data_IF_123311783011
#
_entry.id   IF_123311783011
#
_cell.length_a   1.000
_cell.length_b   1.000
_cell.length_c   1.000
_cell.angle_alpha   90.00
_cell.angle_beta   90.00
_cell.angle_gamma   90.00
#
_symmetry.space_group_name_H-M   'P 1'
#
loop_
_entity.id
_entity.type
_entity.pdbx_description
1 polymer ?
#
# COMPACT_ATOMS: atom_id res chain seq x y z
N UNK A 1 -45.44 -17.09 -3.30
CA UNK A 1 -44.48 -16.67 -3.39
C UNK A 1 -43.49 -17.01 -2.38
N UNK A 2 -43.03 -18.03 -2.77
CA UNK A 2 -42.41 -18.95 -1.69
C UNK A 2 -40.97 -19.72 -2.86
N UNK A 3 -40.90 -19.54 -4.26
CA UNK A 3 -39.85 -20.10 -5.02
C UNK A 3 -38.63 -19.67 -5.12
N UNK A 4 -38.53 -18.34 -5.14
CA UNK A 4 -37.25 -17.47 -5.41
C UNK A 4 -36.41 -17.28 -4.28
N UNK A 5 -36.21 -18.27 -3.64
CA UNK A 5 -35.13 -17.84 -2.26
C UNK A 5 -34.21 -19.46 -2.31
N UNK A 6 -34.35 -20.04 -3.15
CA UNK A 6 -33.15 -21.47 -3.10
C UNK A 6 -32.40 -21.61 -3.90
N UNK A 7 -32.61 -20.95 -5.46
CA UNK A 7 -31.80 -20.44 -6.48
C UNK A 7 -30.42 -20.00 -6.41
N UNK A 8 -30.05 -18.69 -4.95
CA UNK A 8 -29.19 -18.17 -4.54
C UNK A 8 -28.59 -18.97 -3.68
N UNK A 9 -28.83 -20.35 -2.99
CA UNK A 9 -28.12 -21.49 -2.03
C UNK A 9 -27.41 -22.25 -3.04
N UNK A 10 -27.37 -22.64 -4.20
CA UNK A 10 -27.06 -23.92 -4.94
C UNK A 10 -25.61 -23.12 -5.89
N UNK A 11 -25.64 -21.89 -5.88
CA UNK A 11 -24.19 -21.32 -6.93
C UNK A 11 -23.46 -21.61 -5.44
N UNK A 12 -22.61 -22.70 -5.42
CA UNK A 12 -21.48 -23.14 -4.41
C UNK A 12 -20.41 -21.87 -3.94
N UNK A 13 -20.51 -21.48 -3.02
CA UNK A 13 -19.40 -20.09 -2.77
C UNK A 13 -17.74 -21.28 -2.56
N UNK A 14 -18.21 -22.65 -2.43
CA UNK A 14 -16.55 -22.87 -2.59
C UNK A 14 -16.47 -23.05 -4.45
N UNK A 15 -17.01 -22.72 -5.23
CA UNK A 15 -16.99 -23.21 -6.64
C UNK A 15 -16.57 -21.60 -7.10
N UNK A 16 -16.98 -20.47 -6.65
CA UNK A 16 -17.08 -18.96 -6.85
C UNK A 16 -15.90 -18.36 -5.81
N UNK A 17 -15.04 -19.11 -4.79
CA UNK A 17 -13.84 -18.92 -4.13
C UNK A 17 -12.58 -19.85 -4.92
N UNK A 18 -12.98 -20.45 -5.45
CA UNK A 18 -11.81 -21.17 -6.45
C UNK A 18 -11.50 -20.98 -7.49
N UNK A 19 -12.47 -20.32 -8.32
CA UNK A 19 -12.85 -19.70 -9.72
C UNK A 19 -12.06 -18.17 -9.73
N UNK A 20 -12.29 -17.65 -8.23
CA UNK A 20 -11.68 -16.27 -8.26
C UNK A 20 -10.17 -16.09 -7.79
N UNK A 21 -9.81 -17.52 -6.68
CA UNK A 21 -8.51 -17.39 -6.92
C UNK A 21 -7.54 -17.80 -8.15
N UNK A 22 -8.02 -19.12 -8.59
CA UNK A 22 -7.52 -18.99 -9.85
C UNK A 22 -7.58 -18.44 -10.95
N UNK A 23 -8.54 -17.49 -11.22
CA UNK A 23 -8.83 -16.10 -11.77
C UNK A 23 -7.95 -15.03 -11.66
N UNK A 24 -7.33 -15.18 -10.31
CA UNK A 24 -6.53 -13.81 -9.74
C UNK A 24 -5.17 -14.36 -9.98
N UNK A 25 -4.89 -16.26 -9.83
CA UNK A 25 -3.57 -16.79 -10.10
C UNK A 25 -2.96 -16.17 -11.62
N UNK A 26 -4.53 -16.99 -12.73
CA UNK A 26 -3.66 -16.63 -13.66
C UNK A 26 -3.94 -15.30 -14.53
N UNK A 27 -4.34 -14.64 -13.59
CA UNK A 27 -4.04 -12.79 -13.73
C UNK A 27 -2.56 -12.61 -13.81
N UNK A 28 -2.55 -13.12 -12.49
CA UNK A 28 -1.32 -12.34 -11.79
C UNK A 28 0.24 -13.13 -12.58
N UNK A 29 -0.23 -14.27 -13.62
CA UNK A 29 0.91 -15.16 -13.87
C UNK A 29 1.14 -14.72 -15.37
N UNK A 30 -0.07 -14.25 -15.84
CA UNK A 30 0.18 -13.33 -17.21
C UNK A 30 0.36 -12.07 -17.35
N UNK A 31 0.07 -11.41 -16.37
CA UNK A 31 1.12 -10.17 -15.84
C UNK A 31 2.72 -9.93 -16.02
N UNK A 32 3.16 -10.84 -15.22
CA UNK A 32 4.40 -11.13 -15.24
C UNK A 32 5.47 -11.72 -16.89
N UNK A 33 4.85 -12.28 -17.74
CA UNK A 33 5.01 -12.44 -19.30
C UNK A 33 5.22 -11.34 -19.96
N UNK A 34 4.48 -10.09 -19.36
CA UNK A 34 4.25 -8.49 -20.50
C UNK A 34 5.14 -7.60 -19.35
N UNK A 35 6.57 -8.15 -19.21
CA UNK A 35 7.20 -6.81 -18.84
C UNK A 35 7.77 -6.31 -19.42
N UNK A 36 7.38 -5.32 -20.61
CA UNK A 36 7.29 -4.54 -21.61
C UNK A 36 8.68 -3.78 -20.36
N UNK A 37 9.85 -3.44 -20.99
CA UNK A 37 10.53 -2.28 -20.78
C UNK A 37 9.85 -0.88 -21.07
N UNK A 38 9.46 -0.38 -19.46
CA UNK A 38 8.71 0.69 -19.61
C UNK A 38 9.76 1.30 -20.42
N UNK A 39 9.46 2.04 -21.38
CA UNK A 39 10.57 3.15 -21.76
C UNK A 39 10.76 4.20 -21.04
N UNK A 40 11.87 4.65 -21.08
CA UNK A 40 11.93 6.27 -19.94
C UNK A 40 11.17 6.98 -20.21
N UNK A 41 11.10 7.13 -21.19
CA UNK A 41 10.05 8.49 -21.93
C UNK A 41 8.49 8.20 -21.22
N UNK A 42 8.15 6.97 -21.18
CA UNK A 42 6.60 6.55 -20.60
C UNK A 42 6.73 7.17 -19.18
N UNK A 43 8.16 6.84 -18.30
CA UNK A 43 8.10 7.28 -16.64
C UNK A 43 8.20 8.60 -16.59
N UNK A 44 8.96 9.42 -18.25
CA UNK A 44 9.01 10.93 -17.76
C UNK A 44 7.80 11.53 -17.52
N UNK A 45 6.29 11.08 -18.03
CA UNK A 45 5.16 11.91 -17.50
C UNK A 45 4.59 11.02 -16.08
N UNK A 46 4.82 10.00 -15.67
CA UNK A 46 4.36 10.12 -14.85
C UNK A 46 4.51 10.83 -13.21
N UNK A 47 5.55 11.75 -13.60
CA UNK A 47 6.12 12.73 -12.35
C UNK A 47 5.71 13.94 -12.85
N UNK A 48 5.66 14.84 -11.64
CA UNK A 48 5.35 16.71 -11.91
C UNK A 48 5.44 16.98 -13.21
N UNK A 49 4.15 17.60 -13.96
CA UNK A 49 4.42 18.11 -15.77
C UNK A 49 5.49 19.27 -15.66
N UNK A 50 6.00 19.27 -14.67
CA UNK A 50 7.07 20.76 -14.05
C UNK A 50 8.87 20.05 -14.34
N UNK A 51 8.76 18.95 -14.88
CA UNK A 51 10.62 18.67 -14.80
C UNK A 51 10.91 17.83 -16.42
N UNK A 52 11.81 18.49 -16.58
CA UNK A 52 12.68 18.12 -18.18
C UNK A 52 13.48 17.04 -18.06
N UNK A 53 13.71 16.05 -18.11
CA UNK A 53 14.78 15.12 -18.15
C UNK A 53 15.82 14.66 -19.15
N UNK A 54 16.78 15.07 -19.04
CA UNK A 54 17.96 14.77 -19.85
C UNK A 54 18.97 14.14 -19.55
N UNK A 55 19.38 12.99 -20.86
CA UNK A 55 19.94 11.91 -20.67
C UNK A 55 21.28 12.41 -21.20
N UNK A 56 22.20 12.91 -21.01
CA UNK A 56 23.90 12.98 -21.65
C UNK A 56 24.69 12.33 -21.11
N UNK A 57 24.63 11.10 -22.14
CA UNK A 57 25.95 10.19 -21.91
C UNK A 57 25.86 9.51 -20.70
N UNK A 58 25.16 9.08 -20.49
CA UNK A 58 24.69 8.32 -19.28
C UNK A 58 24.11 8.88 -18.00
N UNK A 59 24.28 10.05 -17.96
CA UNK A 59 23.48 10.78 -16.90
C UNK A 59 22.55 11.72 -17.33
N UNK A 60 21.61 10.97 -15.89
CA UNK A 60 20.69 11.43 -16.03
C UNK A 60 20.56 12.54 -14.84
N UNK A 61 19.79 14.42 -15.55
CA UNK A 61 19.87 15.49 -15.20
C UNK A 61 18.72 16.09 -15.15
N UNK A 62 17.93 16.44 -14.09
CA UNK A 62 16.57 16.94 -14.36
C UNK A 62 16.56 18.44 -14.22
N UNK A 63 15.62 19.42 -15.02
CA UNK A 63 15.77 20.46 -15.07
C UNK A 63 14.37 20.69 -15.04
N UNK A 64 14.12 22.22 -14.32
CA UNK A 64 12.72 22.63 -13.95
C UNK A 64 12.45 23.11 -15.19
N UNK A 65 10.88 23.25 -16.15
CA UNK A 65 10.74 24.21 -17.15
C UNK A 65 10.05 25.52 -17.39
N UNK A 66 10.02 25.68 -16.17
CA UNK A 66 9.79 27.20 -15.69
C UNK A 66 11.13 28.18 -15.43
N UNK A 67 11.96 27.63 -14.67
CA UNK A 67 13.18 28.23 -14.32
C UNK A 67 14.40 28.19 -15.26
N UNK A 68 14.58 26.92 -16.26
CA UNK A 68 15.71 26.42 -17.03
C UNK A 68 16.98 25.32 -15.87
N UNK A 69 16.44 26.04 -14.65
CA UNK A 69 17.53 25.38 -13.90
C UNK A 69 17.44 24.11 -13.54
N UNK A 70 18.75 22.84 -13.29
CA UNK A 70 18.87 21.87 -12.46
C UNK A 70 17.98 21.72 -11.70
N UNK A 71 17.37 20.45 -11.19
CA UNK A 71 16.75 20.44 -10.14
C UNK A 71 17.45 19.39 -9.40
N UNK A 72 18.17 19.67 -8.41
CA UNK A 72 19.32 18.59 -7.59
C UNK A 72 18.55 17.12 -7.04
N UNK A 73 19.07 15.96 -7.31
CA UNK A 73 18.22 14.79 -6.90
C UNK A 73 18.73 14.54 -5.91
N UNK A 74 17.74 13.89 -4.78
CA UNK A 74 18.06 13.52 -3.97
C UNK A 74 18.51 11.87 -3.44
N UNK A 75 18.79 11.67 -2.16
CA UNK A 75 18.21 10.21 -2.01
C UNK A 75 17.18 10.13 -1.68
N UNK A 76 16.07 9.47 -2.27
CA UNK A 76 14.83 8.54 -1.87
C UNK A 76 14.66 7.62 -1.30
N UNK A 77 14.67 8.25 0.10
CA UNK A 77 14.78 7.96 1.36
C UNK A 77 12.97 7.47 1.27
N UNK A 78 12.63 6.16 2.00
CA UNK A 78 11.01 6.66 3.07
C UNK A 78 10.92 6.27 4.13
N UNK A 79 12.59 5.98 5.10
CA UNK A 79 12.90 5.66 6.46
C UNK A 79 12.98 4.05 6.54
N UNK A 80 12.40 3.49 5.30
CA UNK A 80 12.75 2.31 4.96
C UNK A 80 14.15 1.27 5.66
N UNK A 81 15.25 1.96 4.80
CA UNK A 81 16.53 1.33 5.26
C UNK A 81 16.97 0.84 4.21
N UNK A 82 17.77 -0.26 3.91
CA UNK A 82 18.43 -1.04 3.16
C UNK A 82 18.96 -2.58 3.85
N UNK A 83 18.46 -3.83 3.23
CA UNK A 83 18.31 -4.74 3.70
C UNK A 83 18.09 -5.08 4.66
N UNK A 84 18.59 -5.53 6.24
CA UNK A 84 18.37 -5.74 7.37
C UNK A 84 19.15 -4.69 8.02
N UNK A 85 19.02 -3.65 7.87
CA UNK A 85 19.26 -2.22 8.82
C UNK A 85 18.41 -2.03 9.84
N UNK A 86 18.76 -1.89 10.74
CA UNK A 86 17.86 -1.12 12.32
C UNK A 86 16.54 -0.83 11.69
N UNK A 87 16.66 0.37 10.76
CA UNK A 87 15.26 1.09 10.64
C UNK A 87 14.23 0.04 9.64
N UNK A 88 15.48 -1.12 8.97
CA UNK A 88 14.11 -2.62 8.00
C UNK A 88 13.24 -3.42 9.10
N UNK A 89 14.52 -3.92 10.21
CA UNK A 89 14.53 -4.36 11.27
C UNK A 89 13.01 -4.33 11.95
N UNK A 90 12.88 -2.60 12.55
CA UNK A 90 11.57 -1.86 13.04
C UNK A 90 10.39 -1.88 12.36
N UNK A 91 10.99 -1.56 11.34
CA UNK A 91 9.19 -1.83 10.09
C UNK A 91 8.80 -3.62 9.88
N UNK A 92 9.49 -4.02 10.01
CA UNK A 92 9.36 -5.81 10.08
C UNK A 92 8.55 -6.13 11.33
N UNK A 93 8.99 -5.62 12.32
CA UNK A 93 8.64 -5.99 13.93
C UNK A 93 7.35 -5.17 13.96
N UNK A 94 7.55 -3.86 13.53
CA UNK A 94 6.01 -3.06 13.63
C UNK A 94 5.02 -3.74 12.68
N UNK A 95 5.11 -4.44 11.68
CA UNK A 95 4.30 -4.65 10.65
C UNK A 95 3.89 -6.22 11.63
N UNK A 96 4.36 -6.98 12.01
CA UNK A 96 3.83 -7.74 12.57
C UNK A 96 3.14 -7.88 14.11
N UNK A 97 3.77 -6.85 14.06
CA UNK A 97 3.38 -6.22 16.08
C UNK A 97 1.97 -5.31 16.02
N UNK A 98 1.95 -4.88 14.77
CA UNK A 98 0.17 -4.63 14.57
C UNK A 98 -0.54 -5.13 13.91
N UNK A 99 0.31 -5.76 12.74
CA UNK A 99 -0.81 -6.54 11.69
C UNK A 99 -1.18 -8.08 12.27
N UNK A 100 -0.34 -8.85 13.06
CA UNK A 100 -1.24 -10.05 13.12
C UNK A 100 -2.09 -9.94 14.49
N UNK A 101 -1.85 -8.92 15.58
CA UNK A 101 -3.06 -9.07 16.05
C UNK A 101 -3.84 -8.50 15.40
N UNK A 102 -4.45 -7.53 15.18
CA UNK A 102 -5.31 -7.10 13.82
C UNK A 102 -6.03 -8.53 12.94
N UNK A 103 -5.38 -8.85 12.38
CA UNK A 103 -5.45 -10.56 11.47
C UNK A 103 -6.28 -11.36 12.27
N UNK A 104 -5.91 -11.77 13.51
CA UNK A 104 -5.90 -12.90 14.14
C UNK A 104 -6.95 -12.56 15.69
N UNK A 105 -7.09 -11.29 15.86
CA UNK A 105 -7.36 -11.20 17.31
C UNK A 105 -8.46 -10.11 17.13
N UNK A 106 -8.38 -9.29 16.27
CA UNK A 106 -8.93 -7.60 15.76
C UNK A 106 -9.91 -7.34 16.82
N UNK A 107 -11.22 -8.05 16.62
CA UNK A 107 -12.25 -7.94 17.00
C UNK A 107 -12.58 -8.29 18.65
N UNK A 108 -11.90 -8.86 19.39
CA UNK A 108 -12.10 -9.37 20.60
C UNK A 108 -11.45 -8.12 21.74
N UNK A 109 -10.66 -6.91 21.03
CA UNK A 109 -10.36 -5.84 22.17
C UNK A 109 -10.35 -4.51 21.16
N UNK A 110 -11.82 -4.03 21.30
CA UNK A 110 -12.07 -3.42 20.76
C UNK A 110 -11.43 -1.61 21.05
N UNK A 111 -10.97 -1.84 21.99
CA UNK A 111 -10.13 -0.36 22.31
C UNK A 111 -8.44 -0.50 21.14
N UNK A 112 -7.82 -1.70 21.51
CA UNK A 112 -6.32 -1.94 20.59
C UNK A 112 -6.83 -2.03 19.19
N UNK A 113 -8.09 -2.09 18.51
CA UNK A 113 -8.21 -2.61 17.32
C UNK A 113 -8.72 -1.21 16.58
N UNK A 114 -8.76 -0.32 17.37
CA UNK A 114 -9.46 1.45 17.13
C UNK A 114 -8.31 2.15 17.33
N UNK A 115 -7.26 1.87 18.60
CA UNK A 115 -5.70 2.32 18.77
C UNK A 115 -4.89 1.89 17.12
N UNK A 116 -4.76 0.83 17.01
CA UNK A 116 -4.15 0.10 15.83
C UNK A 116 -4.55 0.88 14.39
N UNK A 117 -6.36 1.38 14.46
CA UNK A 117 -6.46 1.90 13.39
C UNK A 117 -5.74 3.16 13.27
N UNK A 118 -6.64 3.89 13.88
CA UNK A 118 -6.19 5.33 14.21
C UNK A 118 -4.67 5.85 14.13
N UNK A 119 -3.62 5.04 14.80
CA UNK A 119 -2.00 5.07 15.03
C UNK A 119 -1.91 4.45 13.39
N UNK A 120 -2.21 3.26 12.82
CA UNK A 120 -1.60 3.14 11.84
C UNK A 120 -1.96 4.31 10.55
N UNK A 121 -2.96 5.06 10.38
CA UNK A 121 -3.86 6.10 9.80
C UNK A 121 -2.86 7.32 9.98
N UNK A 122 -2.59 7.31 11.41
CA UNK A 122 -1.12 8.45 11.85
C UNK A 122 -0.04 8.01 11.08
N UNK A 123 0.41 6.56 11.22
CA UNK A 123 1.79 6.49 10.10
C UNK A 123 1.61 6.64 8.99
N UNK A 124 0.75 6.11 8.37
CA UNK A 124 0.71 6.04 7.02
C UNK A 124 0.67 7.84 6.13
N UNK A 125 -0.13 8.12 7.11
CA UNK A 125 -0.41 9.54 6.18
C UNK A 125 0.85 10.96 6.78
N UNK A 126 1.64 10.47 7.83
CA UNK A 126 2.97 10.82 8.13
C UNK A 126 4.09 10.69 6.88
N UNK A 127 4.08 9.11 6.79
CA UNK A 127 4.67 8.70 6.01
C UNK A 127 4.89 9.35 4.57
N UNK A 128 3.68 8.99 4.40
CA UNK A 128 3.12 9.87 2.61
C UNK A 128 3.68 11.46 2.89
N UNK A 129 3.03 12.43 3.25
CA UNK A 129 3.92 13.71 3.63
C UNK A 129 5.24 13.23 3.57
N UNK A 130 5.97 12.81 4.32
CA UNK A 130 7.56 12.68 4.53
C UNK A 130 7.96 12.51 3.12
N UNK A 131 7.55 11.20 2.20
CA UNK A 131 8.16 10.96 0.86
C UNK A 131 7.90 11.93 -0.20
N UNK A 132 6.68 12.33 -0.23
CA UNK A 132 6.37 13.68 -1.01
C UNK A 132 7.02 15.25 -0.64
N UNK A 133 7.68 15.32 0.41
CA UNK A 133 8.11 16.51 1.08
C UNK A 133 9.50 16.93 1.74
N UNK A 134 10.32 15.85 1.26
CA UNK A 134 11.61 16.00 1.72
C UNK A 134 12.21 16.56 0.38
N UNK A 135 13.42 17.09 0.81
CA UNK A 135 14.43 18.20 -0.71
C UNK A 135 15.74 17.11 -0.64
N UNK A 136 16.38 18.04 -1.57
CA UNK A 136 17.54 16.76 -2.20
C UNK A 136 18.50 16.38 -1.23
N UNK A 137 18.43 16.89 -0.14
CA UNK A 137 19.66 16.53 1.39
C UNK A 137 19.13 15.57 1.81
N UNK A 138 17.66 15.32 2.06
CA UNK A 138 16.79 14.25 3.26
C UNK A 138 16.87 14.37 4.40
N UNK A 139 16.31 13.77 4.65
CA UNK A 139 16.73 13.03 6.53
C UNK A 139 16.63 11.58 6.75
N UNK A 140 17.68 11.59 7.71
CA UNK A 140 18.40 10.18 7.72
C UNK A 140 16.99 9.09 8.22
N UNK A 141 17.64 7.70 8.04
CA UNK A 141 16.43 7.07 7.94
C UNK A 141 15.61 6.65 9.43
N UNK A 142 16.48 6.19 10.59
CA UNK A 142 16.26 6.48 11.57
C UNK A 142 15.44 7.45 12.42
N UNK A 143 15.82 9.50 11.77
CA UNK A 143 14.91 9.95 11.89
C UNK A 143 13.24 9.86 11.61
N UNK A 144 13.03 9.55 10.43
CA UNK A 144 12.22 9.49 9.39
C UNK A 144 11.25 8.20 10.16
N UNK A 145 11.84 7.08 10.53
CA UNK A 145 11.12 6.26 11.40
C UNK A 145 10.92 5.69 12.23
N UNK A 146 11.36 6.86 13.15
CA UNK A 146 11.10 7.39 14.68
C UNK A 146 10.25 8.37 14.73
N UNK A 147 10.14 9.33 14.10
CA UNK A 147 8.90 10.44 14.19
C UNK A 147 7.53 9.47 13.47
N UNK A 148 7.30 9.30 11.97
CA UNK A 148 6.73 8.16 11.62
C UNK A 148 5.93 7.18 12.87
N UNK A 149 6.72 6.41 13.73
CA UNK A 149 6.15 5.36 14.58
C UNK A 149 5.84 6.28 16.05
N UNK A 150 6.69 7.31 16.03
CA UNK A 150 6.38 8.58 17.29
C UNK A 150 4.58 8.46 16.99
N UNK A 151 3.99 9.02 15.72
CA UNK A 151 3.16 9.64 15.34
C UNK A 151 1.89 8.23 15.43
N UNK A 152 2.47 7.12 15.23
CA UNK A 152 1.81 5.68 15.36
C UNK A 152 1.38 5.59 16.92
N UNK A 153 2.74 6.08 17.67
CA UNK A 153 2.06 5.55 19.41
C UNK A 153 0.88 6.72 19.70
N UNK A 154 1.25 8.00 18.98
CA UNK A 154 -0.16 9.16 19.68
C UNK A 154 -0.97 9.04 18.85
N UNK A 155 -1.37 8.49 17.60
CA UNK A 155 -2.50 8.10 17.56
C UNK A 155 -3.08 6.54 17.96
N UNK A 156 -2.00 5.73 18.11
CA UNK A 156 -2.69 4.44 18.82
C UNK A 156 -2.96 4.80 20.37
N UNK A 157 -2.67 5.72 21.18
CA UNK A 157 -3.39 6.32 22.58
C UNK A 157 -4.22 7.02 22.74
N UNK A 158 -4.31 8.02 21.26
CA UNK A 158 -5.79 8.57 21.03
C UNK A 158 -7.10 7.78 20.89
N UNK A 159 -6.73 6.70 19.97
CA UNK A 159 -7.69 5.29 19.69
C UNK A 159 -8.00 4.62 20.75
N UNK A 160 -7.43 4.81 21.99
CA UNK A 160 -7.91 4.01 22.90
C UNK A 160 -9.13 4.92 23.82
N UNK A 161 -8.77 5.63 23.87
CA UNK A 161 -10.17 6.72 24.26
C UNK A 161 -11.55 6.51 23.93
N UNK A 162 -12.76 6.86 24.37
CA UNK A 162 -13.62 6.57 23.83
C UNK A 162 -14.05 7.24 23.08
N UNK A 163 -14.05 8.96 23.35
CA UNK A 163 -13.82 9.49 21.93
C UNK A 163 -13.70 9.12 20.54
N UNK A 164 -13.07 8.46 20.30
CA UNK A 164 -12.22 7.89 18.96
C UNK A 164 -13.16 7.00 18.66
N UNK A 165 -14.31 6.59 19.14
CA UNK A 165 -14.55 5.45 18.90
C UNK A 165 -14.94 5.35 17.51
N UNK A 166 -16.25 6.00 17.24
CA UNK A 166 -16.89 6.69 16.11
C UNK A 166 -15.80 6.56 15.11
N UNK A 167 -14.77 7.69 15.34
CA UNK A 167 -13.58 7.42 13.98
C UNK A 167 -12.83 6.67 14.11
N UNK A 168 -12.46 5.95 15.24
CA UNK A 168 -11.54 4.46 14.77
C UNK A 168 -12.21 3.76 14.16
N UNK A 169 -13.59 3.13 14.08
CA UNK A 169 -14.66 2.87 13.64
C UNK A 169 -14.64 2.83 11.76
N UNK A 170 -14.85 3.99 11.48
CA UNK A 170 -14.37 4.68 10.27
C UNK A 170 -13.03 4.43 9.28
N UNK A 171 -12.32 4.84 10.30
CA UNK A 171 -10.55 4.31 10.05
C UNK A 171 -9.95 3.42 9.37
N UNK A 172 -10.75 2.30 10.57
CA UNK A 172 -10.59 1.27 9.97
C UNK A 172 -11.18 0.68 9.12
N UNK A 173 -12.74 0.84 8.44
CA UNK A 173 -13.19 0.40 7.55
C UNK A 173 -12.36 1.04 5.97
N UNK A 174 -11.91 2.38 6.25
CA UNK A 174 -10.76 3.33 5.15
C UNK A 174 -9.88 2.43 4.87
N UNK A 175 -9.00 2.08 6.07
CA UNK A 175 -8.11 1.73 5.80
C UNK A 175 -7.75 -0.12 5.53
N UNK A 176 -9.14 -0.80 5.90
CA UNK A 176 -9.12 -1.77 5.23
C UNK A 176 -9.66 -1.72 3.39
N UNK A 177 -10.21 -1.09 3.51
CA UNK A 177 -10.77 -0.59 1.71
C UNK A 177 -9.47 -0.34 1.31
N UNK A 178 -8.45 0.49 1.50
CA UNK A 178 -7.50 1.39 0.85
C UNK A 178 -6.17 -0.24 0.73
N UNK A 179 -6.06 -0.79 1.84
CA UNK A 179 -5.15 -1.93 2.20
C UNK A 179 -5.76 -3.16 0.64
N UNK A 180 -6.99 -3.24 0.45
CA UNK A 180 -7.06 -3.82 -1.12
C UNK A 180 -7.13 -4.01 -2.34
N UNK A 181 -7.30 -2.21 -2.36
CA UNK A 181 -7.01 -0.99 -3.50
C UNK A 181 -5.46 -1.47 -3.60
N UNK A 182 -4.58 -0.57 -2.90
CA UNK A 182 -3.27 -0.75 -3.04
C UNK A 182 -2.78 -2.67 -3.48
N UNK A 183 -3.04 -3.47 -2.77
CA UNK A 183 -2.33 -4.78 -2.97
C UNK A 183 -2.98 -4.93 -4.59
N UNK A 184 -4.67 -4.77 -5.01
CA UNK A 184 -4.88 -4.88 -6.05
C UNK A 184 -3.89 -4.49 -7.69
N UNK A 185 -3.18 -2.82 -7.07
CA UNK A 185 -2.55 -2.02 -7.66
C UNK A 185 -0.71 -2.46 -7.89
N UNK A 186 -0.49 -3.10 -6.99
CA UNK A 186 1.11 -3.48 -6.78
C UNK A 186 0.73 -5.06 -7.23
N UNK A 187 0.32 -5.46 -7.88
CA UNK A 187 0.03 -7.14 -8.52
C UNK A 187 0.73 -6.90 -10.04
N UNK A 188 1.13 -5.83 -10.35
CA UNK A 188 1.57 -5.76 -11.57
C UNK A 188 3.04 -4.91 -11.72
N UNK A 189 3.95 -5.22 -12.16
CA UNK A 189 5.31 -4.30 -13.11
C UNK A 189 4.76 -3.01 -13.31
N UNK A 190 5.27 -1.89 -12.86
CA UNK A 190 5.08 -0.71 -13.46
C UNK A 190 3.38 -0.03 -12.82
N UNK A 191 2.72 -1.22 -11.39
CA UNK A 191 1.48 -0.77 -11.30
C UNK A 191 0.34 -1.28 -12.21
N UNK A 192 -0.92 -1.23 -11.28
CA UNK A 192 -1.86 -1.52 -12.87
C UNK A 192 -2.28 -1.43 -14.08
N UNK A 193 -2.08 0.17 -13.95
CA UNK A 193 -2.46 1.30 -15.04
C UNK A 193 -1.04 2.30 -15.01
N UNK A 194 0.17 1.62 -15.92
CA UNK A 194 1.56 1.78 -16.00
C UNK A 194 1.19 2.91 -16.85
N UNK A 195 0.23 3.77 -17.35
CA UNK A 195 0.70 4.99 -18.55
C UNK A 195 0.39 5.51 -17.50
N UNK A 196 1.38 6.82 -18.17
CA UNK A 196 1.36 7.88 -17.23
C UNK A 196 0.01 8.56 -17.74
N UNK A 197 -0.70 8.97 -18.21
CA UNK A 197 -1.92 9.56 -18.68
C UNK A 197 -2.57 9.34 -18.32
N UNK A 198 -2.54 8.14 -17.33
CA UNK A 198 -4.26 7.38 -16.64
C UNK A 198 -3.70 6.64 -15.33
N UNK A 199 -1.98 7.15 -14.90
CA UNK A 199 -1.80 7.27 -13.63
C UNK A 199 -2.83 7.28 -12.32
N UNK A 200 -3.68 8.44 -12.27
CA UNK A 200 -4.46 8.64 -11.46
C UNK A 200 -5.21 7.47 -11.61
N UNK A 201 -5.93 6.67 -12.41
CA UNK A 201 -6.59 5.20 -12.19
C UNK A 201 -6.29 4.42 -11.12
N UNK A 202 -5.16 4.28 -10.88
CA UNK A 202 -4.58 3.64 -9.45
C UNK A 202 -5.14 4.15 -8.26
N UNK A 203 -4.51 5.90 -8.56
CA UNK A 203 -5.65 5.99 -6.59
C UNK A 203 -7.06 6.20 -6.84
N UNK A 204 -7.90 6.12 -8.41
CA UNK A 204 -9.46 6.16 -7.96
C UNK A 204 -9.83 4.58 -7.65
N UNK A 205 -8.92 3.32 -8.31
CA UNK A 205 -9.60 2.44 -7.65
C UNK A 205 -9.04 1.88 -6.15
N UNK A 206 -7.67 2.41 -5.84
CA UNK A 206 -7.34 2.90 -4.04
C UNK A 206 -8.85 3.02 -3.54
N UNK A 207 -9.10 4.59 -3.62
CA UNK A 207 -10.02 5.42 -3.42
C UNK A 207 -11.43 5.37 -3.20
N UNK A 208 -11.79 4.32 -4.65
CA UNK A 208 -13.17 3.14 -4.31
C UNK A 208 -13.22 2.77 -3.53
N UNK A 209 -11.93 1.29 -3.38
CA UNK A 209 -12.05 0.29 -2.20
C UNK A 209 -11.81 0.85 -0.94
N UNK A 210 -11.53 2.07 -0.42
CA UNK A 210 -11.02 3.10 0.85
C UNK A 210 -12.68 3.43 1.10
N UNK A 211 -13.45 3.84 0.23
CA UNK A 211 -15.07 4.27 0.36
C UNK A 211 -15.42 3.21 0.08
N UNK A 212 -15.58 2.01 -0.53
CA UNK A 212 -16.12 1.05 -0.03
C UNK A 212 -16.42 0.40 0.45
N UNK A 213 -15.43 0.13 2.00
CA UNK A 213 -14.79 -0.57 3.44
C UNK A 213 -15.55 0.37 3.96
N UNK A 214 -15.28 1.80 4.05
CA UNK A 214 -15.83 2.82 4.75
C UNK A 214 -17.52 2.54 4.72
N UNK A 215 -17.95 2.67 3.51
CA UNK A 215 -19.66 2.35 3.48
C UNK A 215 -20.00 1.11 4.00
N UNK A 216 -19.28 -0.08 4.15
CA UNK A 216 -19.73 -1.24 4.46
C UNK A 216 -19.27 -1.29 6.17
N UNK A 217 -18.83 -0.41 6.64
CA UNK A 217 -18.61 -0.23 8.01
C UNK A 217 -19.68 0.68 8.80
N UNK A 218 -20.48 1.46 8.15
CA UNK A 218 -21.40 2.63 8.59
C UNK A 218 -23.11 1.39 7.91
N UNK A 219 -23.06 0.51 7.10
CA UNK A 219 -24.42 -0.14 6.78
C UNK A 219 -24.04 -1.40 7.06
N UNK A 220 -22.72 -1.99 7.58
CA UNK A 220 -23.23 -3.44 8.12
C UNK A 220 -21.64 -3.78 8.79
N UNK A 221 -21.94 -2.65 10.10
CA UNK A 221 -20.55 -2.50 11.03
C UNK A 221 -19.87 -3.81 11.53
N UNK A 222 -20.47 -4.65 11.87
CA UNK A 222 -20.10 -5.85 12.43
C UNK A 222 -19.08 -6.58 11.36
N UNK A 223 -19.49 -7.02 9.86
CA UNK A 223 -18.89 -7.41 8.68
C UNK A 223 -17.63 -6.33 8.68
N UNK A 224 -18.17 -4.99 8.15
CA UNK A 224 -17.00 -3.77 7.69
C UNK A 224 -15.92 -3.71 8.94
N UNK A 225 -16.14 -4.60 10.11
CA UNK A 225 -14.70 -3.99 10.46
C UNK A 225 -14.29 -5.80 10.87
N UNK A 226 -14.69 -6.68 10.73
CA UNK A 226 -14.19 -8.20 10.71
C UNK A 226 -13.52 -8.00 9.30
N UNK A 227 -14.11 -6.98 8.08
CA UNK A 227 -13.44 -7.52 7.09
C UNK A 227 -11.98 -5.96 7.05
N UNK A 228 -12.30 -5.02 7.91
CA UNK A 228 -11.02 -4.07 8.08
C UNK A 228 -9.79 -4.63 8.89
N UNK A 229 -10.17 -5.01 10.13
CA UNK A 229 -9.25 -6.02 10.72
C UNK A 229 -8.21 -6.97 9.58
N UNK A 230 -8.74 -7.98 9.22
CA UNK A 230 -8.26 -8.84 8.74
C UNK A 230 -7.80 -8.31 7.24
N UNK A 231 -8.18 -7.37 6.86
CA UNK A 231 -7.75 -6.93 5.26
C UNK A 231 -6.18 -5.60 5.62
N UNK A 232 -6.44 -5.01 6.68
CA UNK A 232 -5.30 -4.42 6.98
C UNK A 232 -4.48 -5.29 7.95
N UNK A 233 -4.52 -6.17 8.73
CA UNK A 233 -3.77 -6.93 9.45
C UNK A 233 -2.98 -8.06 8.54
N UNK A 234 -3.66 -8.61 6.95
CA UNK A 234 -2.84 -9.08 6.53
C UNK A 234 -2.02 -8.69 5.11
N UNK A 235 -2.82 -7.56 5.38
CA UNK A 235 -1.41 -6.21 4.34
C UNK A 235 0.02 -5.92 5.43
N UNK A 236 0.10 -5.64 6.46
CA UNK A 236 0.57 -5.49 6.90
C UNK A 236 1.72 -6.83 7.57
N UNK A 237 0.90 -7.67 7.62
CA UNK A 237 1.77 -9.16 7.61
C UNK A 237 2.27 -9.49 6.80
N UNK A 238 2.01 -9.13 5.67
CA UNK A 238 2.42 -9.71 3.94
C UNK A 238 3.41 -8.42 3.49
N UNK A 239 3.28 -7.36 4.60
CA UNK A 239 4.22 -6.55 4.22
C UNK A 239 5.82 -5.98 5.07
N UNK A 240 5.86 -7.07 5.72
CA UNK A 240 6.30 -7.81 7.03
C UNK A 240 6.71 -9.06 6.23
N UNK A 241 6.43 -9.81 5.98
CA UNK A 241 7.07 -11.05 5.29
C UNK A 241 7.74 -10.73 4.13
N UNK A 242 7.25 -10.01 3.12
CA UNK A 242 8.20 -9.23 2.22
C UNK A 242 9.32 -8.33 1.95
N UNK A 243 8.96 -7.54 3.45
CA UNK A 243 10.50 -7.00 3.50
C UNK A 243 11.48 -8.50 4.31
N UNK A 244 10.88 -9.78 4.61
CA UNK A 244 11.89 -10.47 4.98
C UNK A 244 12.58 -11.24 3.89
N UNK A 245 11.62 -10.79 2.65
CA UNK A 245 12.02 -12.45 1.72
C UNK A 245 12.65 -11.35 0.90
N UNK A 246 12.24 -10.38 0.37
CA UNK A 246 12.50 -9.64 -0.65
C UNK A 246 13.40 -8.08 -0.44
N UNK A 247 13.42 -7.59 1.22
CA UNK A 247 13.69 -6.73 1.78
C UNK A 247 13.26 -5.36 0.54
N UNK A 248 14.07 -4.37 0.30
CA UNK A 248 13.08 -2.98 -0.15
C UNK A 248 12.44 -2.85 -1.61
N UNK A 249 12.66 -4.14 -2.09
CA UNK A 249 12.65 -4.49 -3.47
C UNK A 249 11.16 -5.30 -3.39
N UNK A 250 10.63 -5.54 -2.88
CA UNK A 250 9.07 -5.94 -2.81
C UNK A 250 7.55 -4.95 -2.91
N UNK A 251 7.44 -5.08 -2.15
CA UNK A 251 6.49 -4.27 -1.47
C UNK A 251 6.51 -2.73 -0.89
N UNK A 252 7.60 -3.05 -0.22
CA UNK A 252 8.14 -1.09 0.06
C UNK A 252 8.27 -1.07 -1.33
N UNK A 253 9.42 -1.29 -2.38
CA UNK A 253 9.29 -0.16 -3.50
C UNK A 253 8.13 0.02 -4.03
N UNK A 254 7.30 -0.78 -3.99
CA UNK A 254 5.74 -0.72 -4.40
C UNK A 254 4.94 0.48 -4.40
N UNK A 255 5.13 0.67 -2.79
CA UNK A 255 4.18 1.37 -1.89
C UNK A 255 5.36 2.42 -2.47
N UNK A 256 6.32 2.68 -2.37
CA UNK A 256 7.21 3.80 -2.62
C UNK A 256 7.30 4.87 -4.38
N UNK A 257 6.71 3.77 -5.11
CA UNK A 257 6.83 3.74 -6.47
C UNK A 257 5.35 4.69 -6.64
N UNK A 258 4.66 3.87 -5.76
CA UNK A 258 3.26 4.42 -5.95
C UNK A 258 2.62 5.90 -5.74
N UNK A 259 3.14 6.19 -4.09
CA UNK A 259 3.29 7.30 -3.15
C UNK A 259 4.18 8.63 -3.56
N UNK A 260 5.85 8.15 -3.70
CA UNK A 260 6.41 9.32 -4.41
C UNK A 260 5.94 10.05 -5.27
N UNK A 261 5.94 11.50 -5.08
CA UNK A 261 6.05 12.32 -6.32
C UNK A 261 6.36 13.36 -6.21
N UNK A 262 7.85 12.88 -5.33
CA UNK A 262 8.80 14.39 -5.48
C UNK A 262 9.40 14.85 -6.68
N UNK A 263 9.70 15.62 -6.89
CA UNK A 263 10.48 16.56 -7.92
C UNK A 263 11.98 15.90 -7.91
N UNK A 264 12.62 15.96 -6.46
CA UNK A 264 13.75 15.33 -5.77
C UNK A 264 14.28 14.04 -5.71
N UNK A 265 13.19 13.06 -6.00
CA UNK A 265 13.33 11.59 -6.28
C UNK A 265 12.73 11.04 -7.77
N UNK A 266 13.33 11.86 -9.15
CA UNK A 266 12.95 12.10 -10.14
C UNK A 266 13.45 11.00 -10.89
N UNK A 267 15.30 10.50 -10.62
CA UNK A 267 16.11 9.99 -11.16
C UNK A 267 15.95 8.70 -10.55
N UNK A 268 15.67 8.23 -9.06
CA UNK A 268 15.51 7.01 -8.70
C UNK A 268 14.10 6.42 -8.97
N UNK A 269 12.82 7.03 -9.26
CA UNK A 269 11.72 6.59 -10.07
C UNK A 269 11.79 6.27 -10.93
N UNK A 270 12.46 7.06 -11.67
CA UNK A 270 12.66 6.59 -13.72
C UNK A 270 13.53 5.51 -13.43
N UNK A 271 14.82 5.57 -12.91
CA UNK A 271 15.61 4.09 -13.31
C UNK A 271 15.77 2.81 -12.48
N UNK A 272 15.09 2.95 -10.83
CA UNK A 272 14.20 1.58 -10.72
C UNK A 272 13.12 1.31 -10.68
N UNK A 273 12.02 1.86 -10.78
CA UNK A 273 10.44 1.85 -11.21
C UNK A 273 10.13 0.94 -9.91
N UNK A 274 9.32 0.17 -10.33
CA UNK A 274 8.69 -1.18 -9.60
C UNK A 274 8.35 -1.83 -10.53
N UNK A 275 9.15 -3.53 -9.98
CA UNK A 275 9.23 -4.24 -10.82
C UNK A 275 9.25 -5.65 -9.40
N UNK A 276 8.15 -6.11 -9.76
CA UNK A 276 7.70 -6.96 -8.45
C UNK A 276 8.81 -8.32 -8.36
N UNK A 277 9.12 -8.90 -7.60
CA UNK A 277 9.63 -10.36 -7.42
C UNK A 277 8.47 -11.31 -7.57
N UNK A 278 8.44 -12.43 -8.29
CA UNK A 278 7.60 -13.66 -8.22
C UNK A 278 6.46 -14.12 -7.05
N UNK A 279 7.96 -14.01 -6.07
CA UNK A 279 7.61 -14.18 -4.42
C UNK A 279 6.68 -13.31 -3.84
N UNK A 280 6.68 -11.30 -4.15
CA UNK A 280 6.39 -10.06 -3.78
C UNK A 280 4.66 -10.63 -4.71
N UNK A 281 4.97 -10.78 -6.02
CA UNK A 281 3.39 -10.99 -6.42
C UNK A 281 2.31 -12.40 -5.40
N UNK A 282 2.87 -13.81 -5.37
CA UNK A 282 2.59 -14.52 -4.28
C UNK A 282 2.07 -14.40 -3.31
N UNK A 283 3.04 -12.90 -2.26
CA UNK A 283 2.01 -12.65 -0.91
C UNK A 283 1.65 -11.83 -1.32
N UNK A 284 1.44 -10.63 -2.18
CA UNK A 284 -0.08 -10.27 -2.44
C UNK A 284 -1.14 -10.99 -2.94
N UNK A 285 -0.99 -11.75 -4.07
CA UNK A 285 -2.51 -12.56 -3.65
C UNK A 285 -2.76 -13.16 -2.91
N UNK A 286 -1.98 -14.18 -1.66
CA UNK A 286 -2.35 -14.78 -0.78
C UNK A 286 -2.40 -14.10 0.12
N UNK A 287 -2.12 -12.75 0.47
CA UNK A 287 -2.76 -11.88 1.71
C UNK A 287 -4.14 -11.46 1.03
N UNK A 288 -4.46 -11.38 -0.05
CA UNK A 288 -5.61 -11.05 -0.56
C UNK A 288 -6.73 -11.94 -0.16
N UNK A 289 -6.44 -13.06 -0.70
CA UNK A 289 -7.25 -14.42 0.01
C UNK A 289 -7.71 -14.58 1.10
N UNK A 290 -6.66 -14.18 1.99
CA UNK A 290 -6.48 -14.19 3.66
C UNK A 290 -7.81 -13.61 4.52
N UNK A 291 -8.18 -12.10 3.32
CA UNK A 291 -8.79 -11.13 4.06
C UNK A 291 -10.47 -11.80 3.76
N UNK A 292 -10.54 -13.06 2.76
CA UNK A 292 -11.76 -13.03 2.81
C UNK A 292 -12.12 -14.67 3.45
N UNK A 293 -11.51 -15.13 4.75
CA UNK A 293 -11.65 -16.24 5.26
C UNK A 293 -12.70 -15.76 6.03
N UNK A 294 -13.88 -16.23 5.38
CA UNK A 294 -14.90 -15.87 6.70
C UNK A 294 -15.08 -16.47 8.09
N UNK A 295 -14.46 -15.87 9.52
CA UNK A 295 -15.28 -16.41 10.75
C UNK A 295 -16.28 -16.01 10.81
N UNK A 296 -16.98 -17.53 11.18
CA UNK A 296 -17.59 -17.62 11.70
C UNK A 296 -18.00 -17.43 12.93
#
# INVERSE_FOLDING_TARGET
MAVGFRLARLLDHSFLRYSTCAALGSWAVRSVSAASLISVQDLHRLQDPNVIISNNNGTITVYSPLTGQEIPQGIASDGSGSSFSTTAIVWIVFAFTVGGPLLLVGFRGWRLTLGAAIGTAAAFASWAVFVNTLDNVGISDVALTTVVLSLFGLGFLLGLLELSRVAGILVLGILGGLAIGVRIVLLRSGLLVSDSTAYFVNWLVIGFCGLAGSILVVWKQRIGLLNGCASTGSFLCALGFDLVINQQSGMSRGLRFLFDRNRYHVVDTVTNGYSPPMTTVIILAVSLAITYVRRN
#
